data_IF_005289282472
#
_entry.id   IF_005289282472
#
_cell.length_a   1.000
_cell.length_b   1.000
_cell.length_c   1.000
_cell.angle_alpha   90.00
_cell.angle_beta   90.00
_cell.angle_gamma   90.00
#
_symmetry.space_group_name_H-M   'P 1'
#
loop_
_entity.id
_entity.type
_entity.pdbx_description
1 polymer ?
#
# COMPACT_ATOMS: atom_id res chain seq x y z
N UNK A 1 -23.71 1.02 5.00
CA UNK A 1 -22.73 0.47 3.51
C UNK A 1 -21.89 1.92 3.17
N UNK A 2 -22.08 2.52 2.20
CA UNK A 2 -21.43 4.00 2.56
C UNK A 2 -20.71 4.35 3.48
N UNK A 3 -21.83 4.84 4.59
CA UNK A 3 -21.39 5.42 5.47
C UNK A 3 -20.26 4.88 6.74
N UNK A 4 -20.15 3.55 6.20
CA UNK A 4 -19.66 2.37 7.26
C UNK A 4 -18.25 2.41 6.30
N UNK A 5 -18.22 2.48 4.78
CA UNK A 5 -16.67 2.53 4.21
C UNK A 5 -16.33 3.81 4.15
N UNK A 6 -17.07 5.21 4.63
CA UNK A 6 -16.09 6.15 5.01
C UNK A 6 -15.92 6.46 6.18
N UNK A 7 -15.86 5.39 7.13
CA UNK A 7 -15.16 5.19 9.11
C UNK A 7 -14.08 3.96 8.76
N UNK A 8 -13.42 5.12 9.13
CA UNK A 8 -11.58 3.64 8.71
C UNK A 8 -11.41 2.69 9.63
N UNK A 9 -12.57 2.70 10.58
CA UNK A 9 -12.58 1.52 11.79
C UNK A 9 -13.51 0.62 11.15
N UNK A 10 -14.96 0.80 10.82
CA UNK A 10 -15.42 -0.21 10.02
C UNK A 10 -15.09 -1.22 8.53
N UNK A 11 -14.04 -0.31 8.01
CA UNK A 11 -13.92 -0.64 6.81
C UNK A 11 -13.06 -2.26 7.01
N UNK A 12 -12.31 -2.29 7.92
CA UNK A 12 -11.21 -3.18 8.51
C UNK A 12 -11.79 -4.19 8.48
N UNK A 13 -13.37 -4.39 8.90
CA UNK A 13 -14.34 -5.91 9.40
C UNK A 13 -15.12 -6.02 8.15
N UNK A 14 -15.10 -5.54 7.11
CA UNK A 14 -16.15 -5.81 6.49
C UNK A 14 -15.37 -6.27 5.31
N UNK A 15 -16.37 -7.92 5.19
CA UNK A 15 -16.05 -8.91 4.10
C UNK A 15 -16.43 -8.23 2.70
N UNK A 16 -15.31 -8.38 1.96
CA UNK A 16 -16.10 -7.37 0.85
C UNK A 16 -16.26 -8.89 -0.20
N UNK A 17 -17.66 -8.68 -0.43
CA UNK A 17 -18.08 -9.94 -1.52
C UNK A 17 -18.17 -9.60 -2.48
N UNK A 18 -17.52 -10.63 -3.36
CA UNK A 18 -17.68 -10.38 -5.01
C UNK A 18 -18.40 -9.20 -5.19
N UNK A 19 -19.50 -9.36 -5.28
CA UNK A 19 -20.78 -8.35 -5.63
C UNK A 19 -21.07 -7.29 -4.92
N UNK A 20 -20.43 -6.70 -3.84
CA UNK A 20 -19.88 -5.68 -3.33
C UNK A 20 -18.77 -4.75 -4.21
N UNK A 21 -18.28 -5.58 -4.97
CA UNK A 21 -16.60 -5.00 -5.28
C UNK A 21 -17.16 -4.58 -6.80
N UNK A 22 -17.66 -6.04 -7.17
CA UNK A 22 -18.05 -5.48 -8.62
C UNK A 22 -18.80 -4.64 -8.75
N UNK A 23 -19.99 -3.96 -7.72
CA UNK A 23 -21.37 -3.06 -7.57
C UNK A 23 -20.24 -1.49 -7.27
N UNK A 24 -19.06 -1.64 -6.94
CA UNK A 24 -18.74 -0.81 -6.57
C UNK A 24 -17.79 0.25 -7.89
N UNK A 25 -16.87 -0.94 -8.44
CA UNK A 25 -16.56 -0.78 -9.88
C UNK A 25 -17.46 0.34 -11.05
N UNK A 26 -18.93 -0.59 -10.82
CA UNK A 26 -19.65 -0.28 -12.25
C UNK A 26 -20.32 1.29 -11.54
N UNK A 27 -19.93 1.10 -10.44
CA UNK A 27 -21.07 2.51 -9.76
C UNK A 27 -19.53 3.39 -10.23
N UNK A 28 -18.62 3.78 -10.01
CA UNK A 28 -17.05 4.10 -10.17
C UNK A 28 -17.18 5.13 -11.93
N UNK A 29 -17.44 3.52 -12.38
CA UNK A 29 -17.24 3.49 -13.84
C UNK A 29 -18.64 4.73 -14.73
N UNK A 30 -19.91 4.16 -14.01
CA UNK A 30 -20.60 5.08 -14.00
C UNK A 30 -20.87 6.62 -14.32
N UNK A 31 -20.50 6.51 -12.72
CA UNK A 31 -20.37 7.90 -12.57
C UNK A 31 -18.93 9.34 -13.36
N UNK A 32 -17.88 7.95 -13.69
CA UNK A 32 -17.09 8.52 -14.44
C UNK A 32 -17.28 9.49 -15.88
N UNK A 33 -18.34 7.99 -16.66
CA UNK A 33 -18.67 8.45 -17.92
C UNK A 33 -19.83 9.27 -17.88
N UNK A 34 -20.23 10.22 -16.49
CA UNK A 34 -21.47 10.90 -16.84
C UNK A 34 -20.85 12.61 -17.22
N UNK A 35 -21.25 13.14 -18.17
CA UNK A 35 -20.66 14.78 -18.01
C UNK A 35 -20.93 15.44 -16.24
N UNK A 36 -21.57 15.21 -15.72
CA UNK A 36 -22.02 15.62 -14.29
C UNK A 36 -21.02 15.22 -13.64
N UNK A 37 -19.96 13.93 -14.15
CA UNK A 37 -19.13 13.08 -12.94
C UNK A 37 -19.75 12.85 -11.61
N UNK A 38 -21.19 12.98 -11.91
CA UNK A 38 -22.08 11.99 -10.81
C UNK A 38 -23.07 11.23 -11.13
N UNK A 39 -23.47 10.53 -9.60
CA UNK A 39 -24.27 9.49 -10.02
C UNK A 39 -25.25 9.31 -8.83
N UNK A 40 -26.29 9.69 -8.56
CA UNK A 40 -26.95 10.04 -7.58
C UNK A 40 -26.90 10.36 -6.09
N UNK A 41 -26.35 11.73 -6.50
CA UNK A 41 -25.72 12.64 -5.87
C UNK A 41 -24.52 12.15 -5.47
N UNK A 42 -23.55 11.40 -5.46
CA UNK A 42 -22.08 10.67 -5.18
C UNK A 42 -21.25 11.49 -6.57
N UNK A 43 -20.72 11.77 -5.74
CA UNK A 43 -18.97 12.76 -7.60
C UNK A 43 -18.28 11.60 -6.92
N UNK A 44 -17.55 11.45 -8.63
CA UNK A 44 -16.22 10.63 -8.40
C UNK A 44 -15.18 10.99 -7.18
N UNK A 45 -15.33 12.34 -6.95
CA UNK A 45 -14.12 12.34 -5.64
C UNK A 45 -14.76 11.97 -4.44
N UNK A 46 -15.86 12.17 -4.11
CA UNK A 46 -16.44 10.95 -3.03
C UNK A 46 -16.29 9.47 -3.27
N UNK A 47 -16.37 8.66 -4.22
CA UNK A 47 -15.98 7.42 -4.14
C UNK A 47 -14.32 7.34 -4.38
N UNK A 48 -13.79 8.11 -5.14
CA UNK A 48 -12.21 7.55 -4.99
C UNK A 48 -11.63 7.85 -3.15
N UNK A 49 -12.56 8.76 -2.30
CA UNK A 49 -11.66 8.78 -1.56
C UNK A 49 -12.29 7.55 -0.45
N UNK A 50 -13.23 6.86 -1.09
CA UNK A 50 -13.81 5.74 0.11
C UNK A 50 -13.18 4.70 -0.76
N UNK A 51 -12.81 4.83 -1.99
CA UNK A 51 -11.67 3.84 -2.48
C UNK A 51 -10.54 3.57 -1.77
N UNK A 52 -9.68 4.86 -1.69
CA UNK A 52 -8.64 4.91 -1.01
C UNK A 52 -8.94 3.99 0.52
N UNK A 53 -9.78 4.19 1.33
CA UNK A 53 -9.84 3.85 2.17
C UNK A 53 -9.92 2.38 2.18
N UNK A 54 -10.77 1.54 1.10
CA UNK A 54 -10.87 0.16 0.58
C UNK A 54 -9.76 -0.71 0.16
N UNK A 55 -8.33 0.32 -0.56
CA UNK A 55 -7.70 0.06 -1.32
C UNK A 55 -6.20 -0.76 -0.32
N UNK A 56 -6.47 0.23 0.63
CA UNK A 56 -5.38 -0.93 2.56
C UNK A 56 -6.22 -2.18 2.77
N UNK A 57 -7.21 -2.61 2.37
CA UNK A 57 -7.56 -4.11 2.67
C UNK A 57 -6.74 -4.78 1.81
N UNK A 58 -6.60 -6.22 2.45
CA UNK A 58 -5.48 -7.36 1.32
C UNK A 58 -6.09 -7.80 0.06
N UNK A 59 -7.48 -7.62 -0.01
CA UNK A 59 -8.10 -8.31 -0.94
C UNK A 59 -8.71 -7.69 -1.70
N UNK A 60 -8.69 -6.62 -1.56
CA UNK A 60 -9.10 -5.31 -2.83
C UNK A 60 -8.40 -4.62 -4.01
N UNK A 61 -6.44 -4.69 -3.26
CA UNK A 61 -5.91 -4.95 -4.67
C UNK A 61 -5.38 -6.40 -5.54
N UNK A 62 -5.91 -7.32 -5.12
CA UNK A 62 -6.35 -8.77 -6.05
C UNK A 62 -7.10 -8.49 -6.96
N UNK A 63 -8.34 -7.93 -6.19
CA UNK A 63 -9.62 -7.81 -7.03
C UNK A 63 -9.48 -6.67 -7.87
N UNK A 64 -8.56 -5.97 -7.93
CA UNK A 64 -8.69 -4.34 -8.51
C UNK A 64 -7.82 -5.45 -9.71
N UNK A 65 -6.79 -6.11 -9.35
CA UNK A 65 -6.09 -6.49 -10.37
C UNK A 65 -7.03 -7.65 -11.35
N UNK A 66 -7.98 -8.89 -10.65
CA UNK A 66 -8.37 -9.56 -11.45
C UNK A 66 -9.40 -8.89 -12.97
N UNK A 67 -10.42 -7.81 -11.98
CA UNK A 67 -11.19 -7.17 -13.34
C UNK A 67 -10.83 -6.22 -14.18
N UNK A 68 -9.55 -6.21 -13.98
CA UNK A 68 -8.78 -5.03 -15.07
C UNK A 68 -9.04 -3.88 -14.62
N UNK A 69 -9.28 -3.22 -13.69
CA UNK A 69 -9.61 -1.89 -13.34
C UNK A 69 -8.79 -0.69 -13.20
N UNK A 70 -7.70 -1.37 -12.82
CA UNK A 70 -6.50 -0.56 -12.93
C UNK A 70 -6.60 0.79 -13.87
N UNK A 71 -6.77 -0.06 -15.35
CA UNK A 71 -6.72 0.98 -16.68
C UNK A 71 -8.16 2.21 -16.55
N UNK A 72 -8.94 1.65 -15.86
CA UNK A 72 -10.15 2.79 -14.91
C UNK A 72 -9.89 3.89 -14.55
N UNK A 73 -8.58 3.61 -13.44
CA UNK A 73 -8.40 4.39 -12.38
C UNK A 73 -7.12 5.47 -13.19
N UNK A 74 -6.13 4.79 -14.09
CA UNK A 74 -5.00 5.28 -14.65
C UNK A 74 -5.43 6.86 -15.61
N UNK A 75 -6.80 6.42 -16.25
CA UNK A 75 -7.42 7.73 -16.97
C UNK A 75 -7.90 8.62 -15.78
N UNK A 76 -8.25 8.11 -14.66
CA UNK A 76 -8.58 9.71 -13.93
C UNK A 76 -7.54 10.50 -12.93
N UNK A 77 -6.54 10.03 -13.14
CA UNK A 77 -5.15 10.41 -12.70
C UNK A 77 -4.69 11.90 -12.80
N UNK A 78 -5.29 12.39 -14.23
CA UNK A 78 -4.95 13.67 -14.40
C UNK A 78 -5.85 14.68 -13.89
N UNK A 79 -7.43 14.11 -13.83
CA UNK A 79 -8.55 14.70 -13.15
C UNK A 79 -8.30 14.85 -11.42
N UNK A 80 -7.72 13.58 -10.71
CA UNK A 80 -7.83 13.40 -9.83
C UNK A 80 -6.56 13.02 -8.70
N UNK A 81 -6.10 13.79 -8.22
CA UNK A 81 -4.76 13.38 -7.56
C UNK A 81 -4.41 12.64 -6.77
N UNK A 82 -5.82 12.12 -5.92
CA UNK A 82 -5.92 11.45 -4.96
C UNK A 82 -6.00 9.92 -5.85
N UNK A 83 -6.18 9.71 -6.55
CA UNK A 83 -5.96 8.26 -7.89
C UNK A 83 -4.58 7.70 -7.27
N UNK A 84 -3.17 8.66 -7.53
CA UNK A 84 -1.94 8.47 -7.25
C UNK A 84 -1.42 7.74 -5.60
N UNK A 85 -2.27 8.49 -4.75
CA UNK A 85 -2.24 7.48 -3.07
C UNK A 85 -3.15 6.01 -3.08
N UNK A 86 -3.67 6.14 -3.95
CA UNK A 86 -4.91 4.74 -4.56
C UNK A 86 -3.99 4.06 -4.78
N UNK A 87 -3.53 4.05 -6.06
CA UNK A 87 -2.46 3.51 -6.63
C UNK A 87 -1.11 3.24 -5.68
N UNK A 88 -0.52 3.99 -5.35
CA UNK A 88 0.24 3.58 -4.44
C UNK A 88 0.21 2.56 -3.53
N UNK A 89 -1.19 2.45 -2.99
CA UNK A 89 -1.70 1.67 -2.17
C UNK A 89 -2.31 0.08 -2.87
N UNK A 90 -2.46 0.20 -3.96
CA UNK A 90 -2.26 -1.17 -4.68
C UNK A 90 -1.20 -1.44 -5.33
N UNK A 91 -0.18 -0.71 -4.88
CA UNK A 91 1.37 -1.47 -5.78
C UNK A 91 1.75 -1.66 -5.12
N UNK A 92 1.80 -2.44 -3.70
CA UNK A 92 1.94 -3.60 -2.94
C UNK A 92 1.73 -4.63 -2.93
N UNK A 93 0.23 -5.10 -4.56
CA UNK A 93 0.64 -6.37 -4.72
C UNK A 93 1.21 -6.36 -6.21
N UNK A 94 1.65 -7.90 -6.51
CA UNK A 94 2.24 -7.96 -7.45
C UNK A 94 2.08 -7.69 -8.62
N UNK A 95 0.56 -8.37 -9.04
CA UNK A 95 -0.24 -8.63 -10.34
C UNK A 95 -0.31 -6.75 -11.05
N UNK A 96 -0.79 -6.27 -9.72
CA UNK A 96 -0.87 -4.19 -9.68
C UNK A 96 0.50 -3.80 -11.09
N UNK A 97 1.53 -4.39 -9.96
CA UNK A 97 2.89 -3.91 -10.18
C UNK A 97 3.38 -4.42 -11.96
N UNK A 98 2.70 -5.37 -12.13
CA UNK A 98 3.34 -5.61 -13.40
C UNK A 98 2.45 -5.17 -14.58
N UNK A 99 0.90 -4.96 -14.39
CA UNK A 99 0.24 -4.46 -14.81
C UNK A 99 0.70 -2.63 -15.09
N UNK A 100 0.94 -2.41 -14.06
CA UNK A 100 1.95 -0.56 -13.85
C UNK A 100 3.04 -0.38 -14.82
N UNK A 101 3.93 -2.00 -14.62
CA UNK A 101 4.95 -1.83 -15.46
C UNK A 101 5.02 -1.81 -16.99
N UNK A 102 3.62 -3.10 -17.11
CA UNK A 102 3.06 -3.00 -18.76
C UNK A 102 2.94 -1.58 -18.68
N UNK A 103 2.58 -0.74 -18.96
CA UNK A 103 2.33 0.43 -18.69
C UNK A 103 3.28 1.59 -19.57
N UNK A 104 3.97 1.64 -20.58
CA UNK A 104 5.25 2.57 -21.07
C UNK A 104 4.58 3.96 -20.96
N UNK A 105 3.69 4.40 -21.43
CA UNK A 105 3.18 5.53 -21.33
C UNK A 105 2.87 6.25 -19.82
N UNK A 106 2.51 5.33 -19.10
CA UNK A 106 2.40 5.53 -17.17
C UNK A 106 3.53 6.08 -16.74
N UNK A 107 4.49 4.59 -16.97
CA UNK A 107 5.51 4.67 -16.03
C UNK A 107 6.47 6.11 -16.63
N UNK A 108 6.61 6.63 -17.98
CA UNK A 108 7.43 7.70 -18.13
C UNK A 108 6.80 8.78 -17.30
N UNK A 109 5.62 8.64 -17.36
CA UNK A 109 4.58 10.03 -16.46
C UNK A 109 4.82 10.15 -15.17
N UNK A 110 5.36 8.89 -14.28
CA UNK A 110 5.46 8.63 -12.96
C UNK A 110 7.01 9.40 -12.84
N UNK A 111 7.97 9.05 -13.77
CA UNK A 111 9.13 9.60 -13.95
C UNK A 111 9.29 10.96 -13.87
N UNK A 112 8.69 11.45 -15.06
CA UNK A 112 8.62 12.72 -15.04
C UNK A 112 7.97 13.63 -13.41
N UNK A 113 6.67 13.25 -13.35
CA UNK A 113 6.44 13.88 -11.88
C UNK A 113 7.07 14.07 -10.84
N UNK A 114 7.60 12.83 -10.82
CA UNK A 114 8.77 12.88 -9.45
C UNK A 114 10.40 13.83 -9.81
N UNK A 115 10.23 14.03 -11.27
CA UNK A 115 11.22 15.25 -10.86
C UNK A 115 10.92 16.71 -11.28
N UNK A 116 9.56 16.70 -11.61
CA UNK A 116 9.11 18.08 -12.33
C UNK A 116 7.89 18.43 -11.32
N UNK A 117 7.48 17.91 -10.67
CA UNK A 117 6.03 18.61 -9.79
C UNK A 117 6.55 19.27 -8.43
N UNK A 118 5.79 20.56 -8.65
CA UNK A 118 6.33 21.34 -8.06
C UNK A 118 5.51 21.24 -6.61
N UNK A 119 4.46 20.18 -6.57
CA UNK A 119 3.25 19.58 -5.33
C UNK A 119 4.36 18.08 -4.34
N UNK A 120 4.74 18.62 -3.19
CA UNK A 120 5.72 17.75 -2.44
C UNK A 120 5.28 16.42 -2.14
N UNK A 121 3.80 16.61 -1.99
CA UNK A 121 2.72 15.38 -1.73
C UNK A 121 3.01 14.37 -2.72
N UNK A 122 2.47 14.93 -3.18
CA UNK A 122 2.18 14.05 -5.42
C UNK A 122 3.86 13.85 -5.29
N UNK A 123 4.58 14.66 -5.41
CA UNK A 123 6.05 14.38 -5.23
C UNK A 123 6.32 12.63 -4.62
N UNK A 124 5.87 12.68 -3.35
CA UNK A 124 6.08 11.45 -2.35
C UNK A 124 5.22 10.47 -2.33
N UNK A 125 4.22 10.39 -3.14
CA UNK A 125 3.53 9.20 -3.10
C UNK A 125 3.79 8.88 -4.81
N UNK A 126 4.60 9.41 -6.15
CA UNK A 126 4.92 8.94 -7.20
C UNK A 126 6.35 7.98 -6.49
N UNK A 127 7.05 8.70 -5.76
CA UNK A 127 8.48 8.36 -5.64
C UNK A 127 8.07 6.86 -4.78
N UNK A 128 6.71 6.74 -3.73
CA UNK A 128 6.44 5.55 -2.94
C UNK A 128 6.36 4.54 -4.06
N UNK A 129 4.96 4.94 -5.12
CA UNK A 129 4.91 4.11 -6.74
C UNK A 129 6.36 3.65 -7.06
N UNK A 130 7.11 4.18 -7.64
CA UNK A 130 8.72 4.02 -8.54
C UNK A 130 9.05 3.20 -7.64
N UNK A 131 9.19 3.22 -6.08
CA UNK A 131 9.98 2.60 -5.21
C UNK A 131 9.34 0.92 -5.20
N UNK A 132 8.05 0.89 -4.99
CA UNK A 132 7.09 -0.16 -4.70
C UNK A 132 7.35 -1.26 -6.19
N UNK A 133 7.51 -0.22 -7.69
CA UNK A 133 7.57 -0.78 -8.80
C UNK A 133 9.01 -0.87 -9.29
N UNK A 134 10.05 -0.53 -8.47
CA UNK A 134 11.65 -1.21 -8.45
C UNK A 134 11.99 -1.96 -8.25
N UNK A 135 11.00 -2.83 -7.75
CA UNK A 135 11.40 -4.35 -7.40
C UNK A 135 12.15 -4.94 -8.29
N UNK A 136 13.36 -4.55 -8.35
CA UNK A 136 14.04 -5.71 -8.61
C UNK A 136 15.49 -5.21 -7.20
N UNK A 137 14.82 -5.40 -5.69
CA UNK A 137 15.32 -5.98 -4.58
C UNK A 137 16.09 -6.83 -4.94
N UNK A 138 16.20 -7.63 -6.08
CA UNK A 138 16.88 -9.09 -6.00
C UNK A 138 18.27 -8.65 -7.21
N UNK A 139 18.27 -7.65 -7.90
CA UNK A 139 19.15 -7.30 -8.87
C UNK A 139 20.20 -5.77 -7.74
N UNK A 140 21.01 -6.03 -6.74
CA UNK A 140 22.04 -5.74 -5.93
C UNK A 140 22.71 -6.50 -6.61
N UNK A 141 23.76 -6.87 -6.94
CA UNK A 141 24.86 -7.89 -6.96
C UNK A 141 24.62 -8.86 -5.86
N UNK A 142 24.32 -9.92 -5.87
CA UNK A 142 24.66 -10.93 -5.14
C UNK A 142 26.12 -11.12 -4.34
N UNK A 143 26.53 -10.16 -3.90
CA UNK A 143 27.84 -10.46 -3.11
C UNK A 143 27.52 -11.31 -1.93
N UNK A 144 27.61 -12.44 -2.28
CA UNK A 144 27.45 -13.79 -1.36
C UNK A 144 27.20 -13.36 0.29
N UNK A 145 26.36 -12.94 0.36
CA UNK A 145 26.14 -12.47 1.75
C UNK A 145 24.53 -12.56 2.47
N UNK A 146 23.76 -13.42 1.76
CA UNK A 146 22.27 -14.00 2.50
C UNK A 146 22.57 -14.78 3.14
N UNK A 147 23.48 -15.15 4.16
CA UNK A 147 23.75 -16.20 4.66
C UNK A 147 24.01 -15.04 6.64
N UNK A 148 23.83 -14.33 6.64
CA UNK A 148 24.17 -13.17 7.86
C UNK A 148 23.32 -12.68 8.39
N UNK A 149 22.04 -13.47 9.23
CA UNK A 149 21.26 -13.05 10.38
C UNK A 149 21.78 -11.72 10.76
N UNK A 150 21.03 -10.73 10.35
CA UNK A 150 21.54 -9.46 10.73
C UNK A 150 20.97 -9.11 11.82
N UNK A 151 19.72 -10.00 12.79
CA UNK A 151 19.61 -9.64 14.22
C UNK A 151 19.09 -10.78 14.79
N UNK A 152 19.50 -10.96 16.24
CA UNK A 152 19.50 -12.02 16.92
C UNK A 152 17.97 -12.15 17.46
N UNK A 153 16.96 -11.17 17.50
CA UNK A 153 16.11 -11.44 18.03
C UNK A 153 14.91 -10.19 17.23
N UNK A 154 14.01 -10.98 16.46
CA UNK A 154 12.64 -10.40 16.49
C UNK A 154 11.59 -10.35 17.48
N UNK A 155 11.43 -9.00 17.65
CA UNK A 155 10.09 -8.98 19.10
C UNK A 155 9.14 -8.55 18.29
N UNK A 156 7.95 -9.26 17.96
CA UNK A 156 6.74 -9.17 17.75
C UNK A 156 5.20 -9.04 18.80
N UNK A 157 4.91 -8.32 18.53
CA UNK A 157 3.94 -7.51 19.97
C UNK A 157 2.48 -6.95 19.63
N UNK A 158 1.69 -6.99 20.43
CA UNK A 158 0.38 -6.41 20.23
C UNK A 158 0.32 -4.82 21.10
N UNK A 159 -0.09 -3.97 20.93
CA UNK A 159 -0.13 -2.44 20.86
C UNK A 159 -0.25 -2.29 22.50
N UNK A 160 -1.24 -3.63 23.13
CA UNK A 160 -1.82 -3.86 24.93
C UNK A 160 -0.06 -4.18 25.22
N UNK A 161 0.84 -4.82 24.90
CA UNK A 161 2.27 -5.37 25.45
C UNK A 161 3.72 -3.86 25.09
N UNK A 162 3.12 -3.08 24.49
CA UNK A 162 3.70 -1.97 23.80
C UNK A 162 4.82 -2.02 25.05
N UNK A 163 4.54 -1.55 26.16
CA UNK A 163 5.34 -0.93 27.48
C UNK A 163 6.27 -2.40 27.66
N UNK A 164 5.74 -3.27 27.89
CA UNK A 164 6.29 -4.35 28.55
C UNK A 164 7.60 -4.87 27.12
N UNK A 165 7.09 -4.98 26.59
CA UNK A 165 7.93 -5.89 25.33
C UNK A 165 9.41 -4.50 24.61
N UNK A 166 8.72 -2.77 25.17
CA UNK A 166 10.20 -1.92 25.34
C UNK A 166 11.08 -2.18 26.36
N UNK A 167 10.61 -2.75 28.02
CA UNK A 167 11.23 -2.95 28.59
C UNK A 167 12.03 -4.38 28.51
N UNK A 168 11.49 -5.36 27.90
CA UNK A 168 12.37 -6.55 27.08
C UNK A 168 12.84 -6.20 26.65
N UNK A 169 12.83 -5.75 25.36
CA UNK A 169 14.15 -4.90 24.19
C UNK A 169 15.16 -3.93 24.88
N UNK A 170 15.11 -2.95 25.84
CA UNK A 170 16.18 -2.34 26.19
C UNK A 170 17.03 -3.52 27.36
N UNK A 171 16.38 -4.31 27.93
CA UNK A 171 16.88 -5.37 28.52
C UNK A 171 18.20 -6.43 27.81
N UNK A 172 17.40 -6.95 26.72
CA UNK A 172 18.23 -7.15 25.57
C UNK A 172 19.33 -6.65 24.39
N UNK A 173 19.49 -5.22 24.69
CA UNK A 173 20.12 -4.43 23.97
C UNK A 173 21.22 -4.08 25.00
N UNK A 174 20.83 -3.63 26.23
CA UNK A 174 21.86 -4.27 27.51
C UNK A 174 23.04 -5.35 27.19
N UNK A 175 22.22 -6.43 27.15
CA UNK A 175 22.99 -7.96 27.22
C UNK A 175 23.55 -8.23 25.66
N UNK A 176 23.68 -6.59 25.25
CA UNK A 176 24.50 -6.68 23.31
C UNK A 176 23.76 -7.54 22.80
N UNK A 177 22.32 -8.13 22.23
CA UNK A 177 21.78 -8.33 21.45
C UNK A 177 21.07 -7.61 20.17
N UNK A 178 20.98 -8.13 18.91
CA UNK A 178 20.92 -7.01 18.19
C UNK A 178 19.28 -7.30 18.16
N UNK A 179 18.77 -6.65 18.15
CA UNK A 179 17.23 -6.84 18.42
C UNK A 179 16.43 -5.49 17.32
N UNK A 180 15.50 -6.62 16.66
CA UNK A 180 14.18 -5.90 15.86
C UNK A 180 12.82 -5.90 16.22
N UNK A 181 12.40 -4.50 16.73
CA UNK A 181 11.02 -3.93 17.05
C UNK A 181 10.60 -3.11 16.34
N UNK A 182 9.07 -3.13 16.24
CA UNK A 182 8.31 -1.58 15.35
C UNK A 182 7.88 -0.78 16.34
N UNK A 183 8.86 -0.27 17.12
CA UNK A 183 7.57 0.76 18.48
C UNK A 183 7.22 1.55 18.36
N UNK A 184 7.63 2.47 16.92
CA UNK A 184 6.38 3.50 16.28
C UNK A 184 6.98 3.71 14.90
N UNK A 185 5.72 3.16 14.34
CA UNK A 185 5.23 3.51 12.98
C UNK A 185 4.82 2.39 12.15
N UNK A 186 3.95 1.84 12.41
CA UNK A 186 3.25 0.97 11.35
C UNK A 186 2.79 1.91 10.21
N UNK A 187 3.47 3.20 9.42
CA UNK A 187 3.07 3.77 8.41
C UNK A 187 3.53 3.28 7.19
N UNK A 188 3.09 2.70 6.27
CA UNK A 188 4.11 2.05 5.17
C UNK A 188 3.89 0.10 4.63
N UNK A 189 4.67 0.12 4.02
CA UNK A 189 4.95 -1.85 3.98
C UNK A 189 5.30 -2.16 5.18
N UNK A 190 4.18 -2.26 6.30
CA UNK A 190 4.36 -3.30 8.34
C UNK A 190 4.83 -4.59 7.37
N UNK A 191 3.76 -5.02 5.96
CA UNK A 191 4.01 -6.29 6.23
C UNK A 191 5.48 -7.16 5.42
N UNK A 192 5.87 -5.92 4.83
CA UNK A 192 7.55 -6.18 4.28
C UNK A 192 8.17 -6.12 5.35
N UNK A 193 8.16 -5.22 5.95
CA UNK A 193 9.52 -5.06 7.30
C UNK A 193 9.47 -6.05 7.92
N UNK A 194 8.07 -6.36 8.30
CA UNK A 194 7.88 -7.61 9.46
C UNK A 194 8.47 -9.21 7.67
N UNK A 195 8.25 -9.34 7.55
CA UNK A 195 8.79 -10.56 6.49
C UNK A 195 10.08 -10.49 6.67
N UNK A 196 10.84 -9.18 6.12
CA UNK A 196 12.46 -9.23 5.77
C UNK A 196 12.78 -9.09 7.74
N UNK A 197 12.46 -8.87 8.77
CA UNK A 197 13.01 -8.86 10.02
C UNK A 197 12.66 -10.77 10.50
N UNK A 198 11.79 -11.28 9.83
CA UNK A 198 11.46 -12.62 10.37
C UNK A 198 12.54 -13.70 9.94
N UNK A 199 13.31 -13.22 8.27
CA UNK A 199 14.18 -13.95 7.28
C UNK A 199 15.31 -13.50 7.89
N UNK A 200 15.75 -11.95 8.32
CA UNK A 200 16.82 -11.94 9.04
C UNK A 200 17.46 -11.87 10.69
N UNK A 201 16.41 -12.34 11.44
CA UNK A 201 16.42 -12.52 12.72
C UNK A 201 16.55 -13.78 12.96
N UNK A 202 17.44 -14.71 13.71
CA UNK A 202 17.85 -15.77 14.61
C UNK A 202 16.76 -16.58 15.10
N UNK A 203 16.04 -15.72 16.18
CA UNK A 203 14.58 -16.00 16.76
C UNK A 203 13.62 -15.17 16.60
N UNK A 204 12.71 -15.37 16.89
CA UNK A 204 11.37 -14.48 16.58
C UNK A 204 10.62 -14.64 18.05
N UNK A 205 10.13 -14.12 18.64
CA UNK A 205 9.53 -13.77 19.72
C UNK A 205 8.02 -13.33 19.51
#
# INVERSE_FOLDING_TARGET
IFGEILSEEKSKELEFTDDMGNGYFAMLEQTWQQPSKTYKHLTVSVLLRAFLTLSKNEFIPQKTADSNKLCLLLEMCDDYPIVYDIIWALSFNKDIQQQLRSNAPFMSKLIQLAKQSENEQIRKTIDGILWNLELNHENHPIDDKHNKKVFDIMISYSHKEKVVCKQIYNELIKAGYRVWIDFDQMHGNVMDAMTQAIEQSNTVV
#
